data_IF_699051245720
#
_entry.id   IF_699051245720
#
_cell.length_a   1.000
_cell.length_b   1.000
_cell.length_c   1.000
_cell.angle_alpha   90.00
_cell.angle_beta   90.00
_cell.angle_gamma   90.00
#
_symmetry.space_group_name_H-M   'P 1'
#
loop_
_entity.id
_entity.type
_entity.pdbx_description
1 polymer ?
#
# COMPACT_ATOMS: atom_id res chain seq x y z
N UNK A 1 -19.72 -19.02 3.07
CA UNK A 1 -19.35 -18.18 3.49
C UNK A 1 -19.11 -17.33 1.90
N UNK A 2 -19.49 -16.18 1.51
CA UNK A 2 -19.16 -15.38 0.35
C UNK A 2 -18.39 -15.04 0.65
N UNK A 3 -17.03 -15.63 -0.73
CA UNK A 3 -16.23 -15.35 -1.50
C UNK A 3 -15.98 -14.33 -1.93
N UNK A 4 -15.18 -12.94 -1.95
CA UNK A 4 -14.90 -11.94 -3.01
C UNK A 4 -14.49 -12.47 -4.65
N UNK A 5 -15.25 -11.71 -5.60
CA UNK A 5 -15.34 -12.67 -6.94
C UNK A 5 -14.62 -11.69 -7.61
N UNK A 6 -14.31 -12.25 -9.02
CA UNK A 6 -13.46 -11.33 -9.90
C UNK A 6 -13.84 -9.78 -9.86
N UNK A 7 -15.57 -9.24 -9.94
CA UNK A 7 -16.14 -8.22 -10.05
C UNK A 7 -15.57 -7.08 -8.92
N UNK A 8 -15.36 -7.99 -7.66
CA UNK A 8 -14.34 -6.73 -6.89
C UNK A 8 -12.93 -6.60 -7.48
N UNK A 9 -12.30 -7.08 -8.07
CA UNK A 9 -10.83 -6.92 -8.73
C UNK A 9 -11.26 -5.81 -9.91
N UNK A 10 -12.00 -5.89 -11.20
CA UNK A 10 -12.40 -5.29 -12.44
C UNK A 10 -12.22 -3.72 -12.06
N UNK A 11 -12.80 -2.71 -11.10
CA UNK A 11 -11.93 -2.01 -11.18
C UNK A 11 -10.82 -1.61 -10.74
N UNK A 12 -9.86 -2.53 -10.48
CA UNK A 12 -8.25 -2.40 -10.42
C UNK A 12 -7.38 -2.68 -11.27
N UNK A 13 -7.24 -2.23 -12.41
CA UNK A 13 -6.69 -2.75 -13.27
C UNK A 13 -5.26 -3.50 -13.65
N UNK A 14 -4.87 -3.14 -12.08
CA UNK A 14 -3.00 -3.91 -11.67
C UNK A 14 -3.28 -5.43 -11.62
N UNK A 15 -4.50 -6.04 -11.49
CA UNK A 15 -5.00 -7.33 -10.93
C UNK A 15 -4.80 -8.42 -12.06
N UNK A 16 -3.74 -9.50 -12.29
CA UNK A 16 -3.77 -10.62 -13.10
C UNK A 16 -4.62 -11.18 -12.62
N UNK A 17 -5.92 -11.71 -12.56
CA UNK A 17 -7.14 -12.21 -12.03
C UNK A 17 -6.49 -13.72 -12.38
N UNK A 18 -5.43 -14.22 -13.16
CA UNK A 18 -5.16 -15.35 -13.41
C UNK A 18 -3.51 -15.65 -12.44
N UNK A 19 -3.27 -14.59 -11.59
CA UNK A 19 -2.04 -14.90 -10.85
C UNK A 19 -2.72 -15.89 -9.79
N UNK A 20 -1.19 -16.10 -9.26
CA UNK A 20 -1.68 -16.96 -8.07
C UNK A 20 -1.62 -16.01 -6.70
N UNK A 21 -1.44 -14.55 -7.28
CA UNK A 21 -1.71 -14.09 -5.62
C UNK A 21 -3.19 -13.47 -5.34
N UNK A 22 -3.53 -13.32 -6.85
CA UNK A 22 -5.15 -13.05 -6.95
C UNK A 22 -5.91 -14.43 -6.44
N UNK A 23 -5.56 -15.56 -6.63
CA UNK A 23 -6.41 -16.43 -6.01
C UNK A 23 -5.89 -16.89 -4.75
N UNK A 24 -4.74 -16.39 -4.12
CA UNK A 24 -4.57 -16.57 -2.88
C UNK A 24 -5.44 -15.24 -2.16
N UNK A 25 -5.46 -13.81 -2.46
CA UNK A 25 -6.19 -13.04 -2.03
C UNK A 25 -8.24 -13.27 -2.24
N UNK A 26 -8.28 -14.17 -2.89
CA UNK A 26 -9.38 -14.56 -3.32
C UNK A 26 -10.18 -15.10 -1.75
N UNK A 27 -8.72 -16.39 -1.34
CA UNK A 27 -9.33 -17.26 -0.68
C UNK A 27 -9.28 -16.26 1.26
N UNK A 28 -8.33 -15.39 1.47
CA UNK A 28 -7.88 -14.48 2.37
C UNK A 28 -8.69 -13.67 2.77
N UNK A 29 -9.16 -12.85 1.74
CA UNK A 29 -10.50 -11.79 2.20
C UNK A 29 -11.80 -11.85 2.03
N UNK A 30 -12.59 -11.24 3.16
CA UNK A 30 -13.48 -12.02 3.53
C UNK A 30 -14.75 -10.44 3.49
N UNK A 31 -15.63 -10.63 1.96
CA UNK A 31 -16.34 -9.33 2.65
C UNK A 31 -17.20 -8.26 3.22
N UNK A 32 -17.21 -9.13 5.10
CA UNK A 32 -17.30 -8.85 5.96
C UNK A 32 -15.84 -7.87 6.40
N UNK A 33 -14.59 -8.24 6.31
CA UNK A 33 -13.65 -7.52 6.42
C UNK A 33 -13.99 -5.98 6.02
N UNK A 34 -14.53 -5.87 5.08
CA UNK A 34 -14.39 -4.31 4.57
C UNK A 34 -15.07 -3.42 5.71
N UNK A 35 -16.12 -3.86 6.21
CA UNK A 35 -16.55 -3.18 7.67
C UNK A 35 -16.04 -2.65 8.65
N UNK A 36 -14.60 -3.60 8.81
CA UNK A 36 -13.51 -2.74 9.47
C UNK A 36 -12.99 -1.68 9.46
N UNK A 37 -12.27 -1.09 10.52
CA UNK A 37 -11.12 -0.34 10.38
C UNK A 37 -9.94 -0.72 9.66
N UNK A 38 -9.04 -0.19 9.18
CA UNK A 38 -8.27 -0.33 7.72
C UNK A 38 -7.41 -0.82 8.61
N UNK A 39 -6.65 -1.01 9.88
CA UNK A 39 -5.69 -1.69 10.24
C UNK A 39 -6.02 -3.43 11.34
N UNK A 40 -7.14 -3.37 11.31
CA UNK A 40 -8.03 -4.07 11.56
C UNK A 40 -7.83 -5.12 9.94
N UNK A 41 -8.60 -4.64 9.08
CA UNK A 41 -8.86 -5.46 8.22
C UNK A 41 -7.43 -5.40 7.24
N UNK A 42 -6.69 -5.11 7.60
CA UNK A 42 -4.65 -5.27 7.43
C UNK A 42 -4.92 -6.70 7.92
N UNK A 43 -4.61 -6.50 9.35
CA UNK A 43 -3.90 -8.14 10.43
C UNK A 43 -5.10 -8.34 9.86
N UNK A 44 -6.18 -9.19 10.20
CA UNK A 44 -6.76 -10.42 9.87
C UNK A 44 -7.00 -10.94 8.71
N UNK A 45 -6.21 -10.18 7.46
CA UNK A 45 -5.89 -10.79 6.35
C UNK A 45 -4.60 -11.03 6.04
N UNK A 46 -3.76 -10.45 7.14
CA UNK A 46 -2.13 -11.33 7.18
C UNK A 46 -2.28 -12.29 7.81
N UNK A 47 -2.45 -12.11 8.84
CA UNK A 47 -3.56 -13.78 9.93
C UNK A 47 -3.54 -14.74 9.06
N UNK A 48 -4.76 -14.71 8.14
CA UNK A 48 -5.07 -15.96 7.28
C UNK A 48 -3.53 -15.78 6.17
N UNK A 49 -3.08 -15.06 5.83
CA UNK A 49 -2.07 -15.53 4.57
C UNK A 49 -0.95 -16.09 5.47
N UNK A 50 -0.55 -15.43 6.52
CA UNK A 50 0.47 -16.62 7.10
C UNK A 50 0.07 -18.04 7.39
N UNK A 51 -0.96 -18.47 8.01
CA UNK A 51 -1.47 -19.58 7.83
C UNK A 51 -1.85 -20.23 6.57
N UNK A 52 -2.39 -19.63 5.57
CA UNK A 52 -2.15 -20.41 4.15
C UNK A 52 -0.89 -20.38 3.68
N UNK A 53 0.05 -19.52 4.00
CA UNK A 53 1.72 -19.54 3.25
C UNK A 53 2.19 -21.14 4.18
N UNK A 54 2.07 -21.21 5.59
CA UNK A 54 2.68 -21.98 6.45
C UNK A 54 2.08 -23.71 5.71
N UNK A 55 0.47 -23.88 5.42
CA UNK A 55 0.18 -24.92 5.42
C UNK A 55 0.49 -25.16 3.65
N UNK A 56 1.17 -24.71 2.56
CA UNK A 56 1.34 -24.40 1.65
C UNK A 56 2.51 -24.86 1.74
N UNK A 57 3.45 -24.45 2.57
CA UNK A 57 5.32 -24.92 2.51
C UNK A 57 5.80 -24.31 1.24
N UNK A 58 5.51 -22.80 1.08
CA UNK A 58 6.45 -22.47 0.29
C UNK A 58 7.29 -22.20 0.71
N UNK A 59 8.57 -21.68 -0.11
CA UNK A 59 9.86 -21.18 0.59
C UNK A 59 9.61 -19.84 0.81
N UNK A 60 11.01 -19.24 1.32
CA UNK A 60 11.01 -18.58 2.49
C UNK A 60 11.30 -16.98 1.53
N UNK A 61 11.84 -17.95 -0.26
CA UNK A 61 11.90 -16.31 -1.65
C UNK A 61 10.50 -15.89 -2.00
N UNK A 62 9.84 -17.01 -2.34
CA UNK A 62 8.97 -17.17 -2.70
C UNK A 62 7.21 -16.22 -1.96
N UNK A 63 7.51 -16.99 -0.24
CA UNK A 63 6.97 -16.07 0.38
C UNK A 63 7.17 -14.50 0.70
N UNK A 64 8.46 -14.06 0.21
CA UNK A 64 8.59 -13.02 0.55
C UNK A 64 7.79 -12.53 -0.57
N UNK A 65 8.03 -12.65 -1.99
CA UNK A 65 7.41 -11.99 -3.16
C UNK A 65 5.77 -12.18 -2.99
N UNK A 66 5.26 -13.25 -2.61
CA UNK A 66 3.75 -13.26 -2.51
C UNK A 66 3.23 -11.92 -1.53
N UNK A 67 4.10 -12.05 -0.02
CA UNK A 67 3.39 -11.37 0.93
C UNK A 67 3.80 -9.89 0.20
N UNK A 68 4.86 -9.18 -0.53
CA UNK A 68 4.96 -8.11 -0.97
C UNK A 68 4.06 -7.84 -1.87
N UNK A 69 3.13 -8.55 -3.25
CA UNK A 69 1.94 -8.44 -3.87
C UNK A 69 0.85 -8.41 -3.45
N UNK A 70 1.06 -9.41 -2.34
CA UNK A 70 -0.71 -9.60 -1.75
C UNK A 70 -1.04 -8.51 -1.06
N UNK A 71 -0.02 -7.75 -0.23
CA UNK A 71 -0.23 -6.03 0.74
C UNK A 71 -0.59 -5.39 -0.46
N UNK A 72 -0.09 -5.05 -1.58
CA UNK A 72 -0.57 -4.08 -2.21
C UNK A 72 -1.99 -4.41 -2.42
N UNK A 73 -2.60 -5.61 -3.03
CA UNK A 73 -3.29 -6.04 -3.04
C UNK A 73 -4.84 -5.83 -1.90
N UNK A 74 -3.85 -5.51 -1.02
CA UNK A 74 -5.34 -5.34 0.16
C UNK A 74 -5.13 -4.14 0.89
N UNK A 75 -4.28 -3.01 0.24
CA UNK A 75 -4.54 -2.06 0.45
C UNK A 75 -5.42 -1.41 -0.93
N UNK A 76 -5.39 -2.06 -2.27
CA UNK A 76 -5.99 -1.21 -3.25
C UNK A 76 -7.71 -1.62 -3.24
N UNK A 77 -7.85 -2.80 -3.00
CA UNK A 77 -9.08 -3.51 -2.36
C UNK A 77 -9.95 -2.35 -1.16
N UNK A 78 -9.43 -2.61 -0.21
CA UNK A 78 -9.97 -1.76 0.49
C UNK A 78 -9.78 -0.20 0.29
N UNK A 79 -9.17 0.26 -0.31
CA UNK A 79 -9.30 1.50 -0.59
C UNK A 79 -10.58 1.80 -2.08
N UNK A 80 -10.94 0.97 -3.17
CA UNK A 80 -11.66 0.66 -3.71
C UNK A 80 -13.03 0.19 -3.52
N UNK A 81 -12.67 -0.28 -2.16
CA UNK A 81 -14.20 -0.45 -1.35
C UNK A 81 -14.76 0.80 -0.61
N UNK A 82 -14.00 1.12 0.03
CA UNK A 82 -14.53 2.45 0.61
C UNK A 82 -14.56 3.83 -0.62
N UNK A 83 -14.62 3.07 -1.83
CA UNK A 83 -15.01 4.67 -2.83
C UNK A 83 -13.98 5.40 -2.77
N UNK A 84 -12.74 5.44 -2.81
CA UNK A 84 -11.38 6.57 -3.20
C UNK A 84 -11.68 6.77 -4.18
N UNK A 85 -11.95 7.47 -5.11
CA UNK A 85 -11.82 7.96 -6.81
C UNK A 85 -10.48 8.22 -6.56
N UNK A 86 -10.24 8.25 -8.08
CA UNK A 86 -9.00 8.51 -8.50
C UNK A 86 -8.03 8.13 -8.14
N UNK A 87 -8.07 6.85 -7.77
CA UNK A 87 -6.56 5.71 -8.01
C UNK A 87 -5.89 5.63 -9.11
N UNK A 88 -4.65 5.94 -8.64
CA UNK A 88 -4.11 5.36 -10.32
C UNK A 88 -2.81 4.52 -9.64
N UNK A 89 -3.02 2.77 -9.51
CA UNK A 89 -2.07 2.46 -8.62
C UNK A 89 -1.34 2.04 -10.09
N UNK A 90 -0.11 1.46 -9.05
CA UNK A 90 1.16 1.38 -10.34
C UNK A 90 1.46 2.05 -11.06
N UNK A 91 1.47 3.41 -11.07
CA UNK A 91 0.96 4.23 -12.27
C UNK A 91 2.69 5.15 -12.27
N UNK A 92 2.95 5.61 -13.70
CA UNK A 92 4.08 7.19 -13.98
C UNK A 92 3.63 8.25 -13.92
N UNK A 93 4.31 9.12 -13.43
CA UNK A 93 3.99 10.29 -13.65
C UNK A 93 4.96 10.80 -14.47
N UNK A 94 3.74 11.76 -15.73
CA UNK A 94 4.88 12.30 -17.04
C UNK A 94 6.08 12.98 -16.69
N UNK A 95 6.25 13.74 -15.76
CA UNK A 95 7.02 15.06 -15.27
C UNK A 95 7.73 13.73 -14.54
N UNK A 96 8.26 12.97 -13.83
CA UNK A 96 8.71 11.74 -13.05
C UNK A 96 9.23 10.71 -13.81
N UNK A 97 10.83 11.03 -14.97
CA UNK A 97 10.60 9.79 -15.65
C UNK A 97 11.27 9.02 -14.95
N UNK A 98 11.04 7.57 -15.50
CA UNK A 98 11.43 6.26 -14.57
C UNK A 98 11.20 5.71 -12.94
N UNK A 99 10.12 6.58 -12.38
CA UNK A 99 9.55 5.99 -11.45
C UNK A 99 7.85 5.73 -11.57
N UNK A 100 8.25 4.58 -10.67
CA UNK A 100 6.50 3.75 -10.98
C UNK A 100 6.67 3.76 -9.79
N UNK A 101 5.24 4.89 -9.24
CA UNK A 101 4.58 4.37 -7.96
C UNK A 101 3.97 3.54 -7.35
N UNK A 102 3.82 2.85 -6.29
CA UNK A 102 2.78 2.00 -6.37
C UNK A 102 1.00 2.02 -5.62
N UNK A 103 1.09 3.35 -6.23
CA UNK A 103 -0.26 4.28 -5.71
C UNK A 103 -0.36 5.78 -5.90
N UNK A 104 -0.66 6.32 -6.81
CA UNK A 104 -0.77 8.07 -7.41
C UNK A 104 -2.29 8.04 -6.91
N UNK A 105 -2.73 8.93 -6.40
CA UNK A 105 -4.21 9.95 -5.75
C UNK A 105 -3.61 11.42 -6.16
N UNK A 106 -5.21 11.88 -6.70
CA UNK A 106 -5.03 13.39 -7.18
C UNK A 106 -6.60 13.50 -6.18
N UNK A 107 -5.78 14.32 -5.32
CA UNK A 107 -6.89 15.14 -4.25
C UNK A 107 -8.08 16.18 -5.13
N UNK A 108 -8.79 16.77 -4.74
CA UNK A 108 -10.09 17.86 -5.24
C UNK A 108 -9.04 19.14 -5.70
N UNK A 109 -8.22 19.58 -5.09
CA UNK A 109 -7.50 20.54 -5.46
C UNK A 109 -6.40 20.25 -6.59
N UNK A 110 -6.39 19.10 -7.58
CA UNK A 110 -5.44 18.39 -8.07
C UNK A 110 -3.82 18.17 -7.75
N UNK A 111 -3.82 17.95 -6.09
CA UNK A 111 -2.08 17.28 -5.49
C UNK A 111 -1.91 16.24 -5.92
N UNK A 112 -1.08 16.22 -6.11
CA UNK A 112 -0.80 14.55 -6.22
C UNK A 112 -0.40 14.23 -4.84
N UNK A 113 -0.76 13.14 -4.31
CA UNK A 113 -0.10 12.16 -3.06
C UNK A 113 -0.15 10.93 -3.83
N UNK A 114 1.37 10.60 -3.95
CA UNK A 114 1.94 9.13 -4.43
C UNK A 114 2.56 8.39 -2.69
N UNK A 115 1.97 7.17 -3.07
CA UNK A 115 2.53 6.17 -2.03
C UNK A 115 3.34 5.31 -2.65
N UNK A 116 4.20 4.50 -1.96
CA UNK A 116 4.93 3.56 -1.90
C UNK A 116 4.91 2.39 -1.11
N UNK A 117 5.05 0.78 -1.61
CA UNK A 117 4.87 0.05 -0.53
C UNK A 117 5.82 -0.84 -0.20
N UNK A 118 6.02 -1.27 0.53
CA UNK A 118 6.92 -2.01 1.62
C UNK A 118 6.94 -2.96 2.65
N UNK A 119 6.55 -4.30 2.90
CA UNK A 119 6.26 -4.79 3.94
C UNK A 119 7.55 -5.03 5.22
N UNK A 120 8.53 -4.50 4.32
CA UNK A 120 9.46 -4.30 5.35
C UNK A 120 10.40 -3.03 4.83
N UNK A 121 10.77 -2.19 5.59
CA UNK A 121 12.07 -0.62 4.85
C UNK A 121 13.40 -1.25 4.58
N UNK A 122 14.27 -2.01 5.52
CA UNK A 122 15.54 -2.27 5.68
C UNK A 122 16.52 -0.81 5.59
N UNK A 123 17.14 -1.27 4.05
CA UNK A 123 17.84 -0.09 3.42
C UNK A 123 16.90 0.26 2.18
N UNK A 124 15.99 -0.34 1.68
CA UNK A 124 14.88 -0.15 0.69
C UNK A 124 14.57 1.20 0.81
N UNK A 125 14.27 2.17 1.84
CA UNK A 125 13.69 2.95 2.33
C UNK A 125 14.50 4.59 1.65
N UNK A 126 15.76 3.81 1.35
CA UNK A 126 16.37 5.58 0.74
C UNK A 126 16.10 5.04 -0.58
N UNK A 127 15.77 4.25 -1.25
CA UNK A 127 15.17 4.31 -2.64
C UNK A 127 13.52 5.01 -2.55
N UNK A 128 12.77 4.87 -1.54
CA UNK A 128 12.15 5.78 -1.45
C UNK A 128 12.41 7.56 -1.25
N UNK A 129 13.61 7.53 -0.18
CA UNK A 129 13.79 9.03 -0.33
C UNK A 129 13.83 9.80 -1.37
N UNK A 130 15.19 8.82 -2.29
CA UNK A 130 14.93 9.04 -3.99
C UNK A 130 13.44 9.97 -4.94
N UNK A 131 13.41 8.69 -4.63
CA UNK A 131 11.14 8.67 -5.29
C UNK A 131 10.78 10.07 -4.73
N UNK A 132 10.46 10.11 -3.16
CA UNK A 132 10.12 11.36 -2.67
C UNK A 132 10.75 12.71 -3.11
N UNK A 133 12.27 12.85 -3.39
CA UNK A 133 12.86 14.28 -3.66
C UNK A 133 12.54 14.61 -5.35
N UNK A 134 12.13 13.56 -6.44
CA UNK A 134 11.76 13.84 -7.41
C UNK A 134 10.11 14.51 -6.75
N UNK A 135 9.51 14.11 -6.03
CA UNK A 135 8.00 14.45 -6.49
C UNK A 135 8.02 16.02 -5.32
N UNK A 136 8.78 16.25 -5.08
CA UNK A 136 9.02 17.09 -3.78
C UNK A 136 9.77 18.54 -4.72
N UNK A 137 10.75 18.19 -5.44
CA UNK A 137 11.04 19.33 -6.50
C UNK A 137 10.32 19.63 -7.13
N UNK A 138 8.87 19.33 -7.51
CA UNK A 138 7.99 19.85 -8.29
C UNK A 138 7.13 20.50 -8.28
N UNK A 139 6.60 20.18 -6.78
CA UNK A 139 6.05 20.95 -5.83
C UNK A 139 6.17 20.49 -4.37
N UNK A 140 6.21 21.25 -3.40
CA UNK A 140 6.49 20.72 -1.71
C UNK A 140 5.16 20.43 -1.22
N UNK A 141 4.26 21.20 -2.16
CA UNK A 141 2.69 20.77 -1.54
C UNK A 141 2.39 19.42 -2.04
N UNK A 142 3.08 18.74 -2.97
CA UNK A 142 2.76 17.54 -2.97
C UNK A 142 2.79 16.15 -1.92
N UNK A 143 1.98 15.64 -1.92
CA UNK A 143 2.48 14.00 -0.86
C UNK A 143 3.16 13.08 -1.04
N UNK A 144 4.17 12.91 -0.18
CA UNK A 144 4.67 11.51 -0.84
C UNK A 144 4.88 10.67 0.32
N UNK A 145 3.87 9.54 0.62
CA UNK A 145 3.90 8.54 1.55
C UNK A 145 4.83 7.12 1.72
N UNK A 146 4.91 6.70 2.65
CA UNK A 146 5.70 5.51 2.48
C UNK A 146 4.44 4.48 3.66
N UNK A 147 4.19 3.06 2.89
CA UNK A 147 3.12 2.19 3.97
C UNK A 147 4.28 1.26 4.55
N UNK A 148 4.44 0.20 5.39
CA UNK A 148 4.91 -0.53 6.27
C UNK A 148 4.12 -1.43 6.91
N UNK A 149 4.71 -2.42 6.70
CA UNK A 149 3.76 -3.39 8.25
C UNK A 149 5.01 -3.57 9.31
N UNK A 150 6.11 -2.69 9.32
CA UNK A 150 7.08 -3.12 10.65
C UNK A 150 6.89 -1.82 11.38
N UNK A 151 6.30 -1.57 12.83
CA UNK A 151 6.38 -0.52 13.34
C UNK A 151 7.58 0.08 13.98
N UNK A 152 8.92 -0.79 13.96
CA UNK A 152 9.98 -0.55 14.30
C UNK A 152 10.72 0.42 13.53
N UNK A 153 10.55 0.01 12.27
CA UNK A 153 10.98 1.10 11.20
C UNK A 153 10.13 1.60 10.97
N UNK A 154 8.83 2.17 11.13
CA UNK A 154 7.77 3.26 10.87
C UNK A 154 8.96 3.85 11.98
N UNK A 155 8.42 3.95 13.16
CA UNK A 155 9.35 4.80 14.19
C UNK A 155 10.26 5.43 14.18
N UNK A 156 11.28 4.20 13.50
CA UNK A 156 12.84 4.89 13.53
C UNK A 156 12.73 6.01 12.37
N UNK A 157 11.89 6.02 11.38
CA UNK A 157 12.26 6.21 10.10
C UNK A 157 11.25 7.61 10.24
N UNK A 158 10.28 7.75 10.84
CA UNK A 158 9.45 8.94 11.53
C UNK A 158 9.85 9.58 12.50
N UNK A 159 10.98 9.40 13.54
CA UNK A 159 11.70 10.15 13.88
C UNK A 159 12.82 10.86 12.91
N UNK A 160 13.49 10.24 12.55
CA UNK A 160 14.16 10.98 11.20
C UNK A 160 13.23 12.17 10.22
N UNK A 161 12.35 11.67 10.23
CA UNK A 161 11.40 12.69 9.32
C UNK A 161 11.26 14.03 10.33
N UNK A 162 10.74 13.59 11.85
CA UNK A 162 10.57 14.64 12.68
C UNK A 162 11.94 15.51 12.93
N UNK A 163 13.18 15.03 13.25
CA UNK A 163 14.21 15.54 13.38
C UNK A 163 15.06 16.22 12.05
N UNK A 164 14.20 16.60 10.46
CA UNK A 164 14.76 17.10 9.56
C UNK A 164 15.86 16.11 8.30
N UNK A 165 15.87 15.06 9.38
CA UNK A 165 16.95 14.21 8.74
C UNK A 165 16.38 13.18 7.23
N UNK A 166 14.98 13.98 7.02
CA UNK A 166 14.46 13.30 5.68
C UNK A 166 13.21 14.32 5.17
N UNK A 167 13.52 14.75 4.34
CA UNK A 167 12.39 15.65 4.18
C UNK A 167 11.95 15.70 3.13
N UNK A 168 11.89 14.35 2.20
CA UNK A 168 11.10 13.95 0.80
C UNK A 168 9.93 13.23 1.46
N UNK A 169 9.98 12.62 2.45
CA UNK A 169 9.03 11.58 2.81
C UNK A 169 7.92 12.28 3.84
N UNK A 170 6.90 12.60 3.33
CA UNK A 170 5.58 13.01 4.65
C UNK A 170 5.44 12.46 5.83
N UNK A 171 5.05 11.03 5.46
CA UNK A 171 5.10 10.35 7.02
C UNK A 171 5.40 8.50 6.57
N UNK A 172 5.57 7.88 7.18
CA UNK A 172 5.97 6.33 7.43
C UNK A 172 4.80 5.89 8.16
N UNK A 173 3.91 5.57 7.35
CA UNK A 173 2.55 4.45 7.86
C UNK A 173 2.50 3.22 8.12
N UNK A 174 2.45 2.65 9.24
CA UNK A 174 2.14 1.44 10.02
C UNK A 174 0.58 0.88 9.87
N UNK A 175 0.86 -0.20 8.64
CA UNK A 175 -0.60 -0.65 8.44
C UNK A 175 -1.43 -1.44 9.37
N UNK A 176 -0.50 -1.88 10.26
CA UNK A 176 -1.58 -2.31 11.59
C UNK A 176 -1.82 -1.53 12.59
N UNK A 177 -0.89 -0.28 12.26
CA UNK A 177 -1.30 0.91 13.57
C UNK A 177 -2.82 1.41 13.33
N UNK A 178 -3.56 1.65 14.60
CA UNK A 178 -4.90 2.53 14.82
C UNK A 178 -4.50 3.60 14.18
N UNK A 179 -3.14 4.00 13.68
CA UNK A 179 -3.48 5.73 13.42
C UNK A 179 -3.72 5.35 11.61
N UNK A 180 -3.28 3.89 11.29
CA UNK A 180 -3.07 4.34 9.91
C UNK A 180 -4.62 4.64 8.98
N UNK A 181 -4.70 5.67 8.56
CA UNK A 181 -6.19 6.29 7.82
C UNK A 181 -5.39 6.44 6.75
N UNK A 182 -5.44 5.82 5.76
CA UNK A 182 -4.95 5.93 4.47
C UNK A 182 -6.82 6.74 3.52
N UNK A 183 -7.89 5.86 4.42
CA UNK A 183 -9.45 6.28 3.75
C UNK A 183 -9.49 8.00 4.21
N UNK A 184 -8.55 8.62 5.04
CA UNK A 184 -8.92 9.99 5.23
C UNK A 184 -8.14 10.81 4.19
N UNK A 185 -7.22 10.93 3.38
CA UNK A 185 -6.50 11.31 2.25
C UNK A 185 -7.86 11.15 0.92
N UNK A 186 -9.05 11.92 1.77
CA UNK A 186 -10.35 12.19 0.92
C UNK A 186 -10.15 12.60 -0.76
N UNK A 187 -9.74 12.11 -2.08
CA UNK A 187 -10.26 12.07 -3.19
C UNK A 187 -11.71 12.10 -3.47
N UNK A 188 -12.26 13.22 -2.79
CA UNK A 188 -13.71 13.84 -3.17
C UNK A 188 -13.75 14.36 -4.67
#
# INVERSE_FOLDING_TARGET
MQQISNLDFNNINVFNHKSLCVNITKQIVQPIFFNKAFNQYMFDCHNILNTYLTNNQHNSQSQKSIRGKINEYLILLYLNHKGIKYLYPQSYLFFIPDIKFDLVLFTKTKRIIAFNFKTCLRERYKQSIVEGEQIKKLDTRFGFYLLTNDESETQRLNNKIKNGKVQSINKVINLFSNSANISSYKTY
#
